data_IF_956647646746
#
_entry.id   IF_956647646746
#
_cell.length_a   1.000
_cell.length_b   1.000
_cell.length_c   1.000
_cell.angle_alpha   90.00
_cell.angle_beta   90.00
_cell.angle_gamma   90.00
#
_symmetry.space_group_name_H-M   'P 1'
#
loop_
_entity.id
_entity.type
_entity.pdbx_description
1 polymer ?
#
# COMPACT_ATOMS: atom_id res chain seq x y z
N UNK A 1 31.08 75.35 -27.20
CA UNK A 1 30.58 74.40 -26.44
C UNK A 1 30.05 73.02 -27.29
N UNK A 2 30.75 72.20 -27.32
CA UNK A 2 29.96 70.69 -28.37
C UNK A 2 29.56 69.69 -27.72
N UNK A 3 28.22 69.27 -28.18
CA UNK A 3 27.13 68.42 -27.52
C UNK A 3 27.67 67.06 -27.93
N UNK A 4 28.53 65.87 -27.43
CA UNK A 4 28.93 64.71 -27.52
C UNK A 4 27.60 63.87 -28.33
N UNK A 5 27.82 63.27 -29.02
CA UNK A 5 27.15 62.43 -29.50
C UNK A 5 27.32 61.02 -29.13
N UNK A 6 26.44 60.41 -28.25
CA UNK A 6 26.69 58.91 -27.66
C UNK A 6 25.94 58.15 -28.88
N UNK A 7 26.52 57.35 -30.00
CA UNK A 7 25.85 56.08 -30.13
C UNK A 7 26.40 54.91 -29.32
N UNK A 8 25.21 54.51 -28.90
CA UNK A 8 24.68 52.89 -28.42
C UNK A 8 25.00 52.07 -28.98
N UNK A 9 25.63 50.99 -29.20
CA UNK A 9 25.88 49.60 -30.03
C UNK A 9 24.05 48.74 -29.69
N UNK A 10 23.74 48.28 -31.55
CA UNK A 10 23.17 47.28 -31.38
C UNK A 10 23.13 45.67 -31.10
N UNK A 11 23.30 45.48 -29.49
CA UNK A 11 23.27 44.08 -29.52
C UNK A 11 22.70 44.12 -27.93
N UNK A 12 21.81 43.20 -27.90
CA UNK A 12 21.31 42.48 -26.77
C UNK A 12 19.65 42.32 -27.02
N UNK A 13 19.50 41.72 -28.76
CA UNK A 13 18.09 41.10 -28.43
C UNK A 13 18.50 39.61 -28.63
N UNK A 14 18.23 39.05 -27.61
CA UNK A 14 18.36 37.14 -27.75
C UNK A 14 18.80 36.57 -25.94
N UNK A 15 18.09 37.09 -25.18
CA UNK A 15 17.97 35.70 -23.98
C UNK A 15 16.62 36.11 -23.35
N UNK A 16 15.33 36.00 -23.59
CA UNK A 16 13.89 35.39 -23.29
C UNK A 16 13.30 34.55 -23.10
N UNK A 17 13.72 33.28 -24.12
CA UNK A 17 13.89 32.19 -24.05
C UNK A 17 14.57 30.90 -23.71
N UNK A 18 15.03 31.24 -22.96
CA UNK A 18 15.45 29.77 -21.74
C UNK A 18 15.41 29.69 -19.97
N UNK A 19 14.25 30.69 -19.59
CA UNK A 19 14.27 30.47 -18.43
C UNK A 19 12.88 30.09 -18.18
N UNK A 20 11.97 29.21 -18.79
CA UNK A 20 11.01 28.39 -19.07
C UNK A 20 10.92 26.75 -19.19
N UNK A 21 12.60 26.40 -18.86
CA UNK A 21 13.17 24.81 -18.41
C UNK A 21 11.97 24.76 -17.10
N UNK A 22 11.04 24.29 -16.64
CA UNK A 22 10.73 23.79 -15.89
C UNK A 22 11.99 22.75 -15.23
N UNK A 23 11.99 22.62 -14.38
CA UNK A 23 12.68 22.13 -13.46
C UNK A 23 11.99 21.17 -13.46
N UNK A 24 12.14 19.73 -14.27
CA UNK A 24 11.68 18.63 -13.81
C UNK A 24 12.37 17.84 -12.69
N UNK A 25 11.78 17.80 -11.40
CA UNK A 25 12.42 16.51 -10.27
C UNK A 25 12.61 15.26 -10.66
N UNK A 26 13.73 14.66 -11.25
CA UNK A 26 13.36 13.10 -12.02
C UNK A 26 13.11 12.24 -10.83
N UNK A 27 13.19 12.06 -9.26
CA UNK A 27 12.61 11.29 -8.25
C UNK A 27 11.04 11.65 -8.61
N UNK A 28 10.64 12.96 -8.44
CA UNK A 28 9.48 13.27 -8.19
C UNK A 28 8.50 12.28 -9.76
N UNK A 29 8.85 12.23 -11.32
CA UNK A 29 8.57 11.63 -12.08
C UNK A 29 8.49 10.48 -12.28
N UNK A 30 9.62 10.01 -12.00
CA UNK A 30 9.91 8.53 -11.20
C UNK A 30 8.96 8.00 -10.45
N UNK A 31 8.67 8.66 -9.24
CA UNK A 31 7.55 8.36 -8.05
C UNK A 31 6.81 8.33 -8.65
N UNK A 32 6.04 9.06 -9.98
CA UNK A 32 4.48 9.21 -10.34
C UNK A 32 4.44 8.07 -11.23
N UNK A 33 5.27 8.00 -12.46
CA UNK A 33 5.69 6.84 -13.56
C UNK A 33 5.32 5.36 -12.57
N UNK A 34 6.01 5.14 -11.33
CA UNK A 34 5.87 3.97 -10.12
C UNK A 34 4.43 3.54 -9.90
N UNK A 35 3.80 4.77 -9.78
CA UNK A 35 2.42 5.01 -8.76
C UNK A 35 1.34 4.76 -10.22
N UNK A 36 1.57 5.17 -10.98
CA UNK A 36 0.80 4.90 -12.11
C UNK A 36 0.81 3.50 -13.04
N UNK A 37 2.21 2.95 -13.05
CA UNK A 37 2.33 1.36 -13.15
C UNK A 37 1.48 0.43 -12.25
N UNK A 38 1.40 0.98 -11.10
CA UNK A 38 1.03 -0.13 -9.60
C UNK A 38 -0.61 0.48 -10.21
N UNK A 39 -1.18 1.48 -10.11
CA UNK A 39 -2.48 1.91 -10.10
C UNK A 39 -3.08 1.64 -11.24
N UNK A 40 -2.98 2.33 -12.32
CA UNK A 40 -3.55 2.21 -13.83
C UNK A 40 -3.50 1.20 -14.51
N UNK A 41 -2.37 0.48 -14.45
CA UNK A 41 -1.80 -0.45 -15.56
C UNK A 41 -1.40 -1.95 -14.62
N UNK A 42 -1.63 -1.96 -13.23
CA UNK A 42 -2.35 -2.91 -12.80
C UNK A 42 -0.77 -3.42 -12.38
N UNK A 43 0.65 -3.21 -13.19
CA UNK A 43 2.11 -3.89 -13.01
C UNK A 43 2.46 -3.41 -11.73
N UNK A 44 2.64 -4.32 -10.83
CA UNK A 44 3.67 -3.99 -9.85
C UNK A 44 4.78 -4.54 -9.88
N UNK A 45 5.34 -5.43 -10.85
CA UNK A 45 6.96 -5.61 -11.10
C UNK A 45 7.37 -4.33 -11.63
N UNK A 46 6.83 -3.80 -12.40
CA UNK A 46 7.17 -2.67 -13.21
C UNK A 46 7.02 -1.31 -12.22
N UNK A 47 6.18 -1.29 -11.22
CA UNK A 47 5.86 -0.07 -10.26
C UNK A 47 7.07 -0.13 -9.30
N UNK A 48 7.81 -1.61 -8.93
CA UNK A 48 8.84 -2.51 -8.27
C UNK A 48 9.46 -1.84 -8.72
N UNK A 49 9.86 -1.74 -10.01
CA UNK A 49 11.33 -1.63 -10.61
C UNK A 49 11.93 0.05 -10.81
N UNK A 50 10.26 0.67 -10.42
CA UNK A 50 10.36 2.56 -10.31
C UNK A 50 10.49 2.58 -9.12
N UNK A 51 9.94 1.83 -8.06
CA UNK A 51 10.70 2.41 -7.06
C UNK A 51 11.79 2.45 -6.50
N UNK A 52 12.55 0.57 -7.06
CA UNK A 52 13.88 0.34 -6.61
C UNK A 52 15.02 1.80 -7.50
N UNK A 53 14.77 2.42 -8.40
CA UNK A 53 15.62 3.46 -8.76
C UNK A 53 15.19 4.67 -8.32
N UNK A 54 14.58 4.80 -7.55
CA UNK A 54 14.48 5.69 -6.41
C UNK A 54 15.49 5.74 -5.29
N UNK A 55 16.20 6.84 -4.52
CA UNK A 55 16.83 6.72 -3.26
C UNK A 55 15.92 6.00 -2.23
N UNK A 56 16.51 5.05 -1.36
CA UNK A 56 15.57 3.99 -0.70
C UNK A 56 15.24 5.21 0.84
N UNK A 57 14.02 4.86 0.80
CA UNK A 57 13.50 6.21 2.14
C UNK A 57 12.66 5.15 2.55
N UNK A 58 12.38 5.48 4.33
CA UNK A 58 11.45 4.92 4.63
C UNK A 58 9.95 5.25 4.59
N UNK A 59 10.13 6.33 4.45
CA UNK A 59 8.53 6.84 3.83
C UNK A 59 7.75 6.64 2.20
N UNK A 60 8.80 5.62 1.99
CA UNK A 60 8.19 4.49 0.57
C UNK A 60 7.86 3.96 0.65
N UNK A 61 6.50 3.61 1.61
CA UNK A 61 5.61 2.28 1.97
C UNK A 61 4.83 1.74 0.75
N UNK A 62 4.81 2.40 -0.54
CA UNK A 62 3.98 1.85 -1.52
C UNK A 62 5.05 1.17 -2.41
N UNK A 63 6.47 1.11 -1.90
CA UNK A 63 7.46 0.45 -2.51
C UNK A 63 7.52 -0.94 -2.32
N UNK A 64 7.41 -1.20 -0.82
CA UNK A 64 6.74 -2.07 0.06
C UNK A 64 5.33 -3.26 -0.51
N UNK A 65 4.37 -2.51 -0.90
CA UNK A 65 3.10 -2.46 -1.28
C UNK A 65 3.41 -3.20 -2.56
N UNK A 66 4.20 -2.47 -3.45
CA UNK A 66 4.34 -3.27 -4.94
C UNK A 66 4.93 -4.23 -4.68
N UNK A 67 6.05 -4.36 -4.36
CA UNK A 67 7.12 -5.62 -3.86
C UNK A 67 6.03 -7.05 -3.31
N UNK A 68 4.87 -6.31 -2.12
CA UNK A 68 4.09 -7.38 -1.88
C UNK A 68 3.30 -8.41 -3.40
N UNK A 69 2.72 -7.41 -4.02
CA UNK A 69 1.53 -7.87 -5.19
C UNK A 69 2.87 -8.02 -6.27
N UNK A 70 4.06 -8.13 -6.43
CA UNK A 70 4.91 -8.51 -7.41
C UNK A 70 5.41 -9.92 -6.92
N UNK A 71 5.02 -10.77 -5.40
CA UNK A 71 5.83 -11.69 -5.01
C UNK A 71 7.34 -11.89 -4.39
N UNK A 72 7.72 -10.27 -4.52
CA UNK A 72 8.80 -10.11 -3.63
C UNK A 72 8.98 -9.72 -2.36
N UNK A 73 8.50 -11.20 -1.48
CA UNK A 73 8.19 -10.68 -0.06
C UNK A 73 9.16 -10.53 1.11
N UNK A 74 10.34 -10.77 0.70
CA UNK A 74 11.87 -10.54 1.32
C UNK A 74 11.81 -8.80 0.96
N UNK A 75 11.44 -8.39 0.06
CA UNK A 75 11.94 -7.03 -0.70
C UNK A 75 10.81 -5.93 0.54
N UNK A 76 9.59 -6.62 0.22
CA UNK A 76 8.13 -6.43 0.98
C UNK A 76 8.97 -6.37 2.58
N UNK A 77 9.16 -7.04 3.27
CA UNK A 77 9.87 -6.94 4.61
C UNK A 77 10.80 -6.48 5.11
N UNK A 78 11.77 -6.30 3.82
CA UNK A 78 12.57 -5.21 4.13
C UNK A 78 12.17 -3.56 4.10
N UNK A 79 11.09 -3.37 3.26
CA UNK A 79 10.73 -1.97 3.37
C UNK A 79 9.73 -1.44 4.63
N UNK A 80 8.91 -2.65 4.98
CA UNK A 80 8.09 -2.37 6.20
C UNK A 80 9.16 -2.31 7.41
N UNK A 81 10.01 -3.28 7.82
CA UNK A 81 11.08 -2.90 8.66
C UNK A 81 11.85 -1.50 8.61
N UNK A 82 11.86 -0.97 7.32
CA UNK A 82 12.74 0.12 6.95
C UNK A 82 11.58 1.28 7.92
N UNK A 83 10.66 1.39 7.53
CA UNK A 83 9.67 2.34 7.60
C UNK A 83 9.26 2.37 9.35
N UNK A 84 8.92 1.06 9.68
CA UNK A 84 8.96 0.67 11.31
C UNK A 84 9.93 1.33 12.20
N UNK A 85 10.97 1.60 11.76
CA UNK A 85 12.05 2.05 12.70
C UNK A 85 11.59 4.12 12.73
N UNK A 86 11.06 4.22 12.53
CA UNK A 86 10.66 5.91 12.24
C UNK A 86 9.26 5.44 12.12
N UNK A 87 7.94 5.07 12.00
CA UNK A 87 6.84 5.13 12.70
C UNK A 87 6.43 3.66 13.07
N UNK A 88 6.91 3.47 14.17
CA UNK A 88 6.46 2.15 14.68
C UNK A 88 4.96 2.12 15.82
N UNK A 89 4.31 2.85 15.20
CA UNK A 89 2.81 3.09 15.72
C UNK A 89 1.98 2.36 14.53
N UNK A 90 2.34 2.15 13.64
CA UNK A 90 1.35 2.00 12.64
C UNK A 90 0.90 0.92 12.69
N UNK A 91 -0.31 0.12 12.56
CA UNK A 91 -0.82 -0.78 12.69
C UNK A 91 -0.79 -2.39 12.03
N UNK A 92 -1.18 -1.03 10.41
CA UNK A 92 -1.38 -1.43 8.84
C UNK A 92 -0.01 -1.79 8.43
N UNK A 93 1.12 -0.98 8.44
CA UNK A 93 2.83 -1.61 8.06
C UNK A 93 2.72 -2.72 8.47
N UNK A 94 2.74 -2.63 10.38
CA UNK A 94 2.91 -4.18 10.82
C UNK A 94 2.17 -5.69 10.45
N UNK A 95 0.53 -5.27 10.03
CA UNK A 95 -0.01 -6.08 9.38
C UNK A 95 0.74 -6.47 7.66
N UNK A 96 1.33 -5.52 6.95
CA UNK A 96 1.80 -5.79 6.03
C UNK A 96 3.34 -6.54 6.28
N UNK A 97 4.35 -6.47 7.03
CA UNK A 97 5.67 -7.24 7.29
C UNK A 97 4.73 -8.29 8.06
N UNK A 98 3.49 -8.56 8.61
CA UNK A 98 3.43 -9.68 8.76
C UNK A 98 2.99 -10.61 7.56
N UNK A 99 2.20 -10.39 6.89
CA UNK A 99 1.45 -11.41 5.76
C UNK A 99 2.79 -11.35 4.91
N UNK A 100 3.80 -10.00 4.48
CA UNK A 100 5.04 -10.70 3.70
C UNK A 100 5.97 -11.73 4.25
N UNK A 101 6.47 -11.45 6.12
CA UNK A 101 7.38 -12.78 6.21
C UNK A 101 6.30 -14.08 6.31
N UNK A 102 5.09 -14.30 6.46
CA UNK A 102 4.80 -15.67 6.03
C UNK A 102 4.38 -15.87 4.79
N UNK A 103 4.49 -15.39 3.91
CA UNK A 103 4.55 -15.79 2.41
C UNK A 103 6.13 -15.84 2.09
N UNK A 104 6.87 -14.94 2.81
CA UNK A 104 8.10 -15.35 2.71
C UNK A 104 9.33 -17.10 3.20
N UNK A 105 8.66 -17.21 4.03
CA UNK A 105 8.64 -18.56 5.30
C UNK A 105 7.38 -18.77 5.86
N UNK A 106 6.43 -19.86 5.09
CA UNK A 106 5.16 -20.23 5.81
C UNK A 106 5.80 -20.86 7.18
N UNK A 107 6.51 -21.36 7.81
CA UNK A 107 7.29 -21.74 9.18
C UNK A 107 8.09 -20.56 10.16
N UNK A 108 7.38 -19.47 9.54
CA UNK A 108 8.36 -18.33 10.93
C UNK A 108 7.41 -17.55 11.23
N UNK A 109 5.78 -17.74 11.67
CA UNK A 109 4.94 -16.76 11.51
C UNK A 109 4.87 -17.13 13.83
N UNK A 110 5.10 -18.05 14.04
CA UNK A 110 5.23 -17.62 15.54
C UNK A 110 6.41 -17.03 16.24
N UNK A 111 7.68 -16.66 15.45
CA UNK A 111 8.90 -15.65 15.36
C UNK A 111 7.86 -14.42 15.37
N UNK A 112 6.96 -14.02 14.92
CA UNK A 112 6.87 -12.94 13.93
C UNK A 112 5.45 -12.19 15.28
N UNK A 113 4.81 -13.15 16.13
CA UNK A 113 4.22 -13.05 17.30
C UNK A 113 4.58 -12.11 17.95
N UNK A 114 5.83 -12.35 18.31
CA UNK A 114 6.53 -11.23 19.56
C UNK A 114 6.89 -9.92 19.10
N UNK A 115 6.53 -10.01 17.52
CA UNK A 115 6.78 -8.47 16.58
C UNK A 115 6.21 -7.97 16.36
N UNK A 116 4.97 -8.25 15.55
CA UNK A 116 3.45 -7.57 15.86
C UNK A 116 3.04 -6.71 16.67
N UNK A 117 3.90 -5.05 16.28
CA UNK A 117 3.41 -4.22 18.09
C UNK A 117 2.44 -4.19 18.30
N UNK A 118 2.20 -4.23 19.80
CA UNK A 118 0.73 -4.25 20.23
C UNK A 118 0.55 -2.59 19.77
N UNK A 119 0.16 -2.45 18.52
CA UNK A 119 -0.42 -0.88 18.29
C UNK A 119 -1.99 -0.65 18.67
N UNK A 120 -1.74 -0.76 19.85
CA UNK A 120 -3.28 0.04 20.69
C UNK A 120 -2.85 1.23 20.53
N UNK A 121 -1.96 1.53 19.60
CA UNK A 121 -2.24 3.36 19.40
C UNK A 121 -2.38 3.75 17.99
N UNK A 122 -2.76 2.81 17.20
CA UNK A 122 -3.60 3.07 15.86
C UNK A 122 -4.55 3.68 15.70
N UNK A 123 -5.05 5.16 15.31
CA UNK A 123 -6.52 5.53 15.60
C UNK A 123 -7.54 4.78 15.02
N UNK A 124 -7.02 4.04 14.01
CA UNK A 124 -7.76 3.60 13.22
C UNK A 124 -8.77 2.33 13.70
N UNK A 125 -9.63 2.54 14.07
CA UNK A 125 -10.20 0.95 15.27
C UNK A 125 -10.31 -0.17 14.12
N UNK A 126 -10.58 -0.29 12.50
CA UNK A 126 -10.51 -1.50 11.97
C UNK A 126 -8.83 -2.11 11.76
N UNK A 127 -7.99 -1.54 11.89
CA UNK A 127 -6.50 -1.56 12.01
C UNK A 127 -5.89 -2.42 13.05
N UNK A 128 -6.44 -1.30 14.56
CA UNK A 128 -6.33 -1.82 15.79
C UNK A 128 -7.42 -3.69 16.26
N UNK A 129 -8.30 -3.75 15.85
CA UNK A 129 -9.05 -4.92 15.91
C UNK A 129 -8.78 -6.24 14.71
N UNK A 130 -7.40 -5.72 13.17
CA UNK A 130 -6.89 -6.54 12.94
C UNK A 130 -6.06 -6.99 13.44
N UNK A 131 -4.95 -5.88 13.86
CA UNK A 131 -3.75 -6.83 15.00
C UNK A 131 -4.33 -7.21 16.06
N UNK A 132 -5.36 -7.45 16.27
CA UNK A 132 -6.18 -8.46 17.49
C UNK A 132 -6.45 -9.69 17.05
N UNK A 133 -7.08 -9.63 15.69
CA UNK A 133 -7.54 -10.83 14.95
C UNK A 133 -6.33 -11.84 14.40
N UNK A 134 -4.88 -11.42 14.29
CA UNK A 134 -3.78 -11.79 13.56
C UNK A 134 -3.54 -12.59 14.69
N UNK A 135 -3.42 -11.74 16.06
CA UNK A 135 -2.84 -12.52 17.02
C UNK A 135 -3.08 -13.72 17.51
N UNK A 136 -4.79 -13.31 17.52
CA UNK A 136 -5.68 -14.40 18.16
C UNK A 136 -5.76 -15.89 17.18
N UNK A 137 -5.68 -15.26 16.29
CA UNK A 137 -5.93 -16.49 15.01
C UNK A 137 -5.00 -17.39 15.17
N UNK A 138 -3.57 -16.94 15.09
CA UNK A 138 -2.51 -17.54 14.77
C UNK A 138 -1.71 -18.40 16.49
N UNK A 139 -2.39 -17.72 17.58
CA UNK A 139 -2.32 -18.19 19.18
C UNK A 139 -3.30 -19.74 19.40
N UNK A 140 -4.37 -18.94 18.35
CA UNK A 140 -5.15 -20.67 18.29
C UNK A 140 -4.51 -22.05 17.79
N UNK A 141 -4.89 -23.40 18.17
CA UNK A 141 -4.37 -24.31 18.18
C UNK A 141 -5.59 -24.76 17.43
N UNK A 142 -6.71 -24.40 17.58
CA UNK A 142 -7.75 -25.41 16.93
C UNK A 142 -8.43 -24.53 16.13
N UNK A 143 -8.80 -25.46 14.35
CA UNK A 143 -9.63 -24.75 13.79
C UNK A 143 -10.81 -24.21 14.12
N UNK A 144 -11.71 -24.81 14.84
CA UNK A 144 -12.91 -24.50 14.96
C UNK A 144 -12.89 -22.79 16.28
N UNK A 145 -12.01 -23.03 16.58
CA UNK A 145 -11.95 -21.33 17.58
C UNK A 145 -11.49 -20.14 17.01
N UNK A 146 -10.69 -21.00 15.19
CA UNK A 146 -10.27 -19.64 14.31
C UNK A 146 -11.30 -19.72 13.51
N UNK A 147 -12.36 -20.35 13.15
CA UNK A 147 -12.91 -20.15 12.43
C UNK A 147 -13.96 -18.73 12.91
N UNK A 148 -14.44 -19.51 14.67
CA UNK A 148 -15.04 -18.46 15.58
C UNK A 148 -14.74 -17.04 15.35
N UNK A 149 -13.15 -16.99 15.41
CA UNK A 149 -12.49 -15.59 15.43
C UNK A 149 -12.42 -14.89 14.45
N UNK A 150 -12.94 -15.47 13.44
CA UNK A 150 -13.52 -14.92 11.60
C UNK A 150 -14.15 -14.51 11.86
N UNK A 151 -15.51 -15.29 12.53
CA UNK A 151 -16.96 -15.08 12.00
C UNK A 151 -16.77 -13.46 13.35
N UNK A 152 -16.70 -13.58 14.47
CA UNK A 152 -16.60 -12.40 15.52
C UNK A 152 -16.38 -11.59 14.89
N UNK A 153 -14.81 -11.09 14.55
CA UNK A 153 -14.17 -10.25 14.14
C UNK A 153 -15.30 -9.45 12.94
N UNK A 154 -15.69 -10.32 11.75
CA UNK A 154 -16.58 -10.12 10.34
C UNK A 154 -18.15 -9.51 11.01
N UNK A 155 -18.57 -10.16 12.02
CA UNK A 155 -19.68 -9.60 13.06
C UNK A 155 -19.90 -8.33 13.58
N UNK A 156 -17.96 -7.92 14.02
CA UNK A 156 -18.08 -6.78 14.59
C UNK A 156 -18.21 -5.17 13.66
N UNK A 157 -18.37 -5.26 12.40
CA UNK A 157 -18.20 -4.27 11.38
C UNK A 157 -19.57 -4.42 10.23
N UNK A 158 -20.58 -5.46 11.23
CA UNK A 158 -21.42 -5.30 10.54
C UNK A 158 -22.21 -4.28 10.81
N UNK A 159 -22.93 -3.04 10.06
CA UNK A 159 -23.60 -2.04 10.11
C UNK A 159 -22.90 -0.69 10.16
N UNK A 160 -21.35 -0.68 10.24
CA UNK A 160 -19.81 -0.07 10.48
C UNK A 160 -19.79 0.95 8.63
N UNK A 161 -19.31 1.94 8.48
CA UNK A 161 -19.40 2.32 6.59
C UNK A 161 -18.66 1.73 6.21
N UNK A 162 -18.97 1.47 4.75
CA UNK A 162 -18.52 0.72 3.68
C UNK A 162 -17.02 1.11 3.49
N UNK A 163 -16.27 2.17 4.13
CA UNK A 163 -14.97 1.93 4.30
C UNK A 163 -14.37 1.14 5.07
N UNK A 164 -14.72 0.93 6.57
CA UNK A 164 -14.48 -0.07 7.37
C UNK A 164 -14.77 -1.64 6.96
N UNK A 165 -15.65 -1.52 5.99
CA UNK A 165 -16.39 -3.00 5.62
C UNK A 165 -15.10 -3.19 4.90
N UNK A 166 -14.74 -2.26 3.71
CA UNK A 166 -13.67 -2.56 3.02
C UNK A 166 -12.29 -2.95 3.70
N UNK A 167 -11.99 -2.15 4.67
CA UNK A 167 -10.68 -2.62 5.25
C UNK A 167 -10.52 -4.43 5.96
N UNK A 168 -11.98 -3.76 6.77
CA UNK A 168 -12.23 -5.73 7.83
C UNK A 168 -12.29 -6.67 6.56
N UNK A 169 -12.62 -6.68 5.16
CA UNK A 169 -13.02 -7.69 4.36
C UNK A 169 -10.93 -7.99 3.63
N UNK A 170 -10.60 -6.60 2.93
CA UNK A 170 -9.32 -6.87 2.99
C UNK A 170 -7.78 -7.29 4.00
N UNK A 171 -8.45 -7.26 5.11
CA UNK A 171 -7.72 -7.71 6.47
C UNK A 171 -7.74 -8.83 6.95
N UNK A 172 -8.27 -8.99 6.73
CA UNK A 172 -9.39 -10.61 6.02
C UNK A 172 -8.69 -11.51 5.35
N UNK A 173 -9.01 -11.40 4.33
CA UNK A 173 -8.11 -11.84 3.29
C UNK A 173 -7.02 -11.62 2.94
N UNK A 174 -5.77 -10.59 3.64
CA UNK A 174 -4.54 -10.91 3.45
C UNK A 174 -3.99 -11.65 4.58
N UNK A 175 -4.70 -12.21 5.97
CA UNK A 175 -4.69 -13.29 6.43
C UNK A 175 -4.99 -14.43 6.36
N UNK A 176 -5.82 -14.59 5.66
CA UNK A 176 -5.92 -16.10 5.00
C UNK A 176 -4.80 -16.40 3.61
N UNK A 177 -4.67 -15.43 2.95
CA UNK A 177 -3.72 -15.38 2.07
C UNK A 177 -1.89 -15.72 2.35
N UNK A 178 -2.01 -14.89 3.40
CA UNK A 178 -0.51 -14.67 3.75
C UNK A 178 -0.32 -16.26 4.30
N UNK A 179 -1.02 -16.95 5.03
CA UNK A 179 -0.64 -18.04 6.20
C UNK A 179 -1.48 -19.31 5.48
N UNK A 180 -2.28 -19.19 4.00
CA UNK A 180 -2.68 -20.35 3.28
C UNK A 180 -3.34 -21.27 3.75
N UNK A 181 -4.62 -20.36 4.83
CA UNK A 181 -5.54 -20.90 5.25
C UNK A 181 -7.12 -20.81 4.74
N UNK A 182 -6.97 -20.81 3.69
CA UNK A 182 -8.43 -21.20 3.02
C UNK A 182 -8.84 -22.24 3.37
N UNK A 183 -10.55 -22.18 3.29
CA UNK A 183 -10.93 -23.59 4.09
C UNK A 183 -12.39 -23.54 3.76
N UNK A 184 -13.41 -24.24 2.71
CA UNK A 184 -14.23 -24.12 2.89
C UNK A 184 -14.85 -22.76 2.11
N UNK A 185 -15.84 -22.02 2.49
CA UNK A 185 -16.30 -20.79 1.86
C UNK A 185 -15.71 -19.58 2.24
N UNK A 186 -14.69 -19.88 3.62
CA UNK A 186 -13.77 -18.77 3.97
C UNK A 186 -11.95 -18.70 3.45
N UNK A 187 -12.52 -18.21 1.83
CA UNK A 187 -11.33 -17.73 1.25
C UNK A 187 -10.91 -16.31 1.32
N UNK A 188 -9.27 -16.38 1.14
CA UNK A 188 -8.81 -14.99 0.59
C UNK A 188 -8.90 -13.97 -0.71
N UNK A 189 -9.65 -14.90 -2.09
CA UNK A 189 -10.44 -14.41 -2.76
C UNK A 189 -11.83 -14.06 -2.39
N UNK A 190 -12.41 -14.81 -1.90
CA UNK A 190 -13.57 -13.85 -1.46
C UNK A 190 -13.86 -13.04 -0.80
N UNK A 191 -12.93 -12.77 0.11
CA UNK A 191 -12.70 -12.02 1.04
C UNK A 191 -12.33 -10.70 0.08
N UNK A 192 -11.16 -10.61 -0.61
CA UNK A 192 -10.92 -9.53 -1.33
C UNK A 192 -12.29 -9.23 -2.78
N UNK A 193 -12.71 -10.13 -3.03
CA UNK A 193 -13.99 -10.14 -3.71
C UNK A 193 -15.18 -9.42 -3.41
N UNK A 194 -15.37 -8.84 -2.03
CA UNK A 194 -16.19 -8.51 -0.83
C UNK A 194 -15.87 -7.61 -0.90
N UNK A 195 -14.54 -6.91 -0.51
CA UNK A 195 -13.75 -5.73 -0.37
C UNK A 195 -14.08 -4.50 -1.46
N UNK A 196 -13.80 -5.20 -3.13
CA UNK A 196 -14.09 -4.54 -4.04
C UNK A 196 -15.50 -4.33 -4.19
N UNK A 197 -16.25 -5.34 -3.53
CA UNK A 197 -17.56 -5.23 -3.85
C UNK A 197 -18.55 -4.28 -3.49
N UNK A 198 -17.36 -3.20 -2.10
CA UNK A 198 -17.80 -2.56 -1.34
C UNK A 198 -18.24 -1.21 -2.06
N UNK A 199 -19.51 -0.23 -1.44
CA UNK A 199 -19.82 0.98 -2.58
C UNK A 199 -18.60 1.97 -2.28
N UNK A 200 -17.74 2.20 -1.37
CA UNK A 200 -16.34 2.90 -1.09
C UNK A 200 -15.29 2.38 -1.82
N UNK A 201 -15.27 0.96 -2.72
CA UNK A 201 -14.06 0.82 -3.78
C UNK A 201 -14.10 1.00 -4.70
N UNK A 202 -15.95 1.08 -4.94
CA UNK A 202 -16.05 1.06 -6.29
C UNK A 202 -16.46 2.75 -6.99
N UNK A 203 -16.60 3.55 -5.41
CA UNK A 203 -16.06 4.73 -5.42
C UNK A 203 -14.26 5.01 -5.91
N UNK A 204 -13.88 4.79 -5.37
CA UNK A 204 -12.31 4.98 -5.34
C UNK A 204 -11.50 4.46 -6.80
N UNK A 205 -12.25 3.15 -7.43
CA UNK A 205 -12.17 2.56 -8.37
C UNK A 205 -12.58 3.26 -9.94
N UNK A 206 -13.60 4.12 -9.70
CA UNK A 206 -13.94 5.02 -10.72
C UNK A 206 -13.13 6.45 -10.76
N UNK A 207 -12.34 6.84 -9.34
CA UNK A 207 -11.29 7.87 -9.41
C UNK A 207 -10.13 7.84 -10.20
N UNK A 208 -10.09 6.51 -10.24
CA UNK A 208 -8.64 6.10 -10.59
C UNK A 208 -8.81 6.13 -12.00
N UNK A 209 -10.43 5.21 -12.69
CA UNK A 209 -10.66 4.95 -13.83
C UNK A 209 -10.56 6.70 -14.70
N UNK A 210 -10.90 7.77 -13.96
CA UNK A 210 -10.92 9.18 -14.12
C UNK A 210 -9.38 9.37 -14.50
N UNK A 211 -8.69 8.83 -14.34
CA UNK A 211 -7.12 9.24 -13.94
C UNK A 211 -6.81 10.38 -12.50
N UNK A 212 -7.84 10.01 -11.76
CA UNK A 212 -7.44 11.19 -10.78
C UNK A 212 -6.69 10.39 -9.73
N UNK A 213 -5.72 11.07 -8.73
CA UNK A 213 -5.33 10.31 -7.66
C UNK A 213 -6.08 10.36 -6.30
N UNK A 214 -7.17 10.88 -6.04
CA UNK A 214 -7.85 11.15 -5.21
C UNK A 214 -8.48 9.57 -4.45
N UNK A 215 -8.22 8.47 -5.45
CA UNK A 215 -8.57 7.19 -5.02
C UNK A 215 -7.71 6.49 -4.12
N UNK A 216 -7.93 5.54 -2.67
CA UNK A 216 -7.35 5.03 -1.90
C UNK A 216 -6.48 4.41 -2.56
N UNK A 217 -5.10 4.05 -2.19
CA UNK A 217 -4.22 3.69 -3.17
C UNK A 217 -4.62 1.43 -2.32
N UNK A 218 -5.25 1.58 -1.51
CA UNK A 218 -5.38 0.18 -0.58
C UNK A 218 -6.29 -0.80 -1.46
N UNK A 219 -7.34 -0.19 -2.24
CA UNK A 219 -8.62 -0.72 -3.47
C UNK A 219 -7.60 -0.92 -4.28
N UNK A 220 -6.43 -0.74 -4.99
CA UNK A 220 -5.68 -0.43 -6.29
C UNK A 220 -4.78 -1.79 -5.46
N UNK A 221 -4.32 -2.02 -4.22
CA UNK A 221 -3.40 -3.19 -3.81
C UNK A 221 -4.71 -4.44 -3.70
N UNK A 222 -5.76 -4.40 -3.49
CA UNK A 222 -6.59 -5.51 -4.00
C UNK A 222 -7.02 -5.91 -5.38
N UNK A 223 -7.24 -4.99 -5.68
CA UNK A 223 -7.14 -5.27 -7.37
C UNK A 223 -6.05 -5.74 -8.19
N UNK A 224 -4.44 -5.41 -7.52
CA UNK A 224 -3.79 -6.18 -7.66
C UNK A 224 -3.56 -7.75 -7.72
N UNK A 225 -4.09 -7.48 -6.29
CA UNK A 225 -4.16 -9.32 -5.94
C UNK A 225 -4.94 -10.02 -6.57
N UNK A 226 -6.44 -9.51 -6.22
CA UNK A 226 -7.34 -10.17 -7.47
C UNK A 226 -7.24 -10.53 -8.91
N UNK A 227 -6.37 -9.44 -9.75
CA UNK A 227 -5.87 -9.97 -11.02
C UNK A 227 -4.84 -10.55 -11.09
N UNK A 228 -4.18 -10.94 -10.03
CA UNK A 228 -3.10 -12.04 -10.22
C UNK A 228 -3.60 -13.60 -10.07
N UNK A 229 -4.42 -13.86 -9.42
CA UNK A 229 -5.15 -14.88 -8.94
C UNK A 229 -5.64 -15.69 -10.17
#
# INVERSE_FOLDING_TARGET
MTPLLYILPPFLLLCTTTYALSLSNPSAETYRSAYDEFVFNHNPKNALALYDSLPPSPYLWQRGLAAYCAGEYLTAVEQFRFDKKINGNDGEESLWEFASSSKAAPNSGASFLSALPVSSRDSRRVVRDSVALYRDYISSKSGRDRERILVDFLSSFNGESEKDIFYADMYLGLLLDSTGSDSGSLTSHSYYSSALATSYAKASLAQFRSRSTKGDFMVSVVENIVLRQ
#
